data_IF_436801721059
#
_entry.id   IF_436801721059
#
_cell.length_a   1.000
_cell.length_b   1.000
_cell.length_c   1.000
_cell.angle_alpha   90.00
_cell.angle_beta   90.00
_cell.angle_gamma   90.00
#
_symmetry.space_group_name_H-M   'P 1'
#
loop_
_entity.id
_entity.type
_entity.pdbx_description
1 polymer ?
#
# COMPACT_ATOMS: atom_id res chain seq x y z
N UNK A 1 -22.99 5.71 1.51
CA UNK A 1 -22.59 4.84 2.62
C UNK A 1 -20.98 4.77 1.68
N UNK A 2 -19.81 4.51 2.46
CA UNK A 2 -18.37 5.28 1.89
C UNK A 2 -17.91 3.23 1.93
N UNK A 3 -16.86 3.08 0.98
CA UNK A 3 -16.50 2.42 0.70
C UNK A 3 -14.96 2.47 0.88
N UNK A 4 -14.23 0.88 0.83
CA UNK A 4 -12.91 1.32 1.77
C UNK A 4 -12.21 0.00 0.79
N UNK A 5 -10.93 0.14 -0.02
CA UNK A 5 -9.94 -0.66 -0.65
C UNK A 5 -8.68 -0.39 0.14
N UNK A 6 -8.16 -1.73 -0.08
CA UNK A 6 -6.97 -2.55 0.37
C UNK A 6 -6.37 -2.55 -0.92
N UNK A 7 -4.99 -1.72 -1.06
CA UNK A 7 -3.69 -2.28 -2.25
C UNK A 7 -3.06 -3.16 -1.45
N UNK A 8 -2.53 -4.07 -1.97
CA UNK A 8 -1.78 -5.05 -1.79
C UNK A 8 -0.11 -5.50 -2.56
N UNK A 9 0.26 -5.13 -1.92
CA UNK A 9 1.93 -5.22 -3.43
C UNK A 9 2.94 -6.12 -2.63
N UNK A 10 4.17 -6.57 -3.59
CA UNK A 10 4.66 -8.07 -3.15
C UNK A 10 5.16 -7.03 -4.34
N UNK A 11 6.84 -7.44 -3.69
CA UNK A 11 8.19 -6.67 -4.67
C UNK A 11 9.66 -6.76 -4.37
N UNK A 12 10.28 -7.53 -5.19
CA UNK A 12 12.21 -7.17 -4.66
C UNK A 12 12.67 -6.31 -5.33
N UNK A 13 13.89 -5.46 -4.75
CA UNK A 13 14.37 -4.99 -4.78
C UNK A 13 15.56 -5.25 -6.00
N UNK A 14 15.72 -4.40 -7.12
CA UNK A 14 16.81 -4.61 -8.29
C UNK A 14 18.29 -4.91 -7.61
N UNK A 15 19.37 -5.76 -8.34
CA UNK A 15 19.03 -6.80 -9.00
C UNK A 15 18.60 -8.23 -8.11
N UNK A 16 18.95 -8.08 -6.91
CA UNK A 16 18.77 -9.29 -5.83
C UNK A 16 18.36 -8.64 -4.19
N UNK A 17 17.38 -9.23 -3.74
CA UNK A 17 16.86 -9.27 -2.83
C UNK A 17 15.30 -9.80 -2.40
N UNK A 18 15.27 -9.43 -1.16
CA UNK A 18 13.90 -10.44 -0.16
C UNK A 18 12.70 -10.03 -0.92
N UNK A 19 11.79 -11.01 -0.64
CA UNK A 19 10.25 -10.36 -1.06
C UNK A 19 9.60 -9.33 -0.01
N UNK A 20 10.01 -8.34 -0.36
CA UNK A 20 9.13 -7.64 0.50
C UNK A 20 7.09 -7.51 -0.24
N UNK A 21 6.07 -7.20 1.03
CA UNK A 21 4.86 -7.12 0.85
C UNK A 21 4.71 -5.78 1.72
N UNK A 22 3.69 -5.15 0.88
CA UNK A 22 2.93 -3.96 1.89
C UNK A 22 1.80 -4.40 1.29
N UNK A 23 1.25 -2.98 2.44
CA UNK A 23 -0.33 -3.33 2.16
C UNK A 23 -0.64 -1.48 2.53
N UNK A 24 -1.49 -0.43 1.91
CA UNK A 24 -2.18 0.65 1.68
C UNK A 24 -3.38 0.47 1.83
N UNK A 25 -4.44 1.33 2.73
CA UNK A 25 -5.60 1.23 2.77
C UNK A 25 -6.24 2.67 2.61
N UNK A 26 -7.00 2.72 1.40
CA UNK A 26 -7.93 4.41 1.21
C UNK A 26 -9.11 4.40 1.23
N UNK A 27 -9.60 4.97 2.01
CA UNK A 27 -11.23 5.40 1.57
C UNK A 27 -11.18 5.88 0.42
N UNK A 28 -12.97 5.16 -0.22
CA UNK A 28 -13.21 5.91 -2.24
C UNK A 28 -14.50 6.72 -1.01
N UNK A 29 -13.80 8.29 -1.38
CA UNK A 29 -15.22 9.06 -1.39
C UNK A 29 -16.76 9.04 -2.09
N UNK A 30 -17.75 9.26 -1.82
CA UNK A 30 -18.85 8.97 -2.76
C UNK A 30 -18.93 9.65 -4.05
N UNK A 31 -18.28 10.76 -3.88
CA UNK A 31 -17.84 11.33 -5.78
C UNK A 31 -16.88 10.70 -6.55
N UNK A 32 -16.32 9.60 -5.75
CA UNK A 32 -15.56 8.62 -6.97
C UNK A 32 -16.23 7.66 -7.21
N UNK A 33 -16.23 6.97 -8.32
CA UNK A 33 -16.49 5.68 -9.67
C UNK A 33 -15.47 4.96 -8.48
N UNK A 34 -16.46 4.13 -7.60
CA UNK A 34 -15.52 3.09 -6.86
C UNK A 34 -14.85 2.03 -7.55
N UNK A 35 -15.54 1.50 -8.90
CA UNK A 35 -14.47 0.49 -9.89
C UNK A 35 -13.30 0.94 -10.58
N UNK A 36 -13.65 1.95 -11.08
CA UNK A 36 -12.44 3.06 -11.69
C UNK A 36 -11.28 3.35 -11.02
N UNK A 37 -12.06 3.75 -9.81
CA UNK A 37 -10.46 4.12 -8.34
C UNK A 37 -10.25 2.40 -8.12
N UNK A 38 -10.46 1.49 -7.96
CA UNK A 38 -9.94 0.25 -8.22
C UNK A 38 -9.01 0.18 -9.35
N UNK A 39 -9.49 -0.17 -10.67
CA UNK A 39 -8.74 -0.27 -11.70
C UNK A 39 -7.52 1.32 -12.00
N UNK A 40 -7.53 2.07 -11.69
CA UNK A 40 -6.86 3.08 -12.00
C UNK A 40 -5.98 2.98 -10.62
N UNK A 41 -5.78 2.30 -9.40
CA UNK A 41 -5.23 2.07 -8.61
C UNK A 41 -4.01 1.05 -8.93
N UNK A 42 -4.76 0.44 -9.51
CA UNK A 42 -4.42 -0.98 -9.75
C UNK A 42 -2.95 -0.55 -10.81
N UNK A 43 -3.38 -0.20 -11.66
CA UNK A 43 -2.79 0.39 -12.60
C UNK A 43 -1.90 1.76 -12.31
N UNK A 44 -1.82 1.87 -11.68
CA UNK A 44 -0.74 3.14 -11.06
C UNK A 44 0.81 2.53 -9.88
N UNK A 45 -0.06 1.43 -9.04
CA UNK A 45 0.64 1.12 -8.73
C UNK A 45 1.49 -0.25 -9.69
N UNK A 46 0.76 -0.88 -10.54
CA UNK A 46 1.43 -1.86 -11.49
C UNK A 46 2.70 -1.11 -11.81
N UNK A 47 2.35 -0.13 -12.46
CA UNK A 47 3.27 0.67 -13.28
C UNK A 47 4.45 1.43 -12.84
N UNK A 48 4.66 2.12 -11.67
CA UNK A 48 5.70 2.26 -10.51
C UNK A 48 5.88 1.53 -10.26
N UNK A 49 5.43 0.18 -9.61
CA UNK A 49 6.43 -0.53 -8.98
C UNK A 49 7.60 -1.42 -10.38
N UNK A 50 6.95 -1.57 -11.25
CA UNK A 50 7.42 -2.38 -12.42
C UNK A 50 8.64 -1.53 -12.96
N UNK A 51 8.72 -0.39 -12.90
CA UNK A 51 9.72 0.34 -13.33
C UNK A 51 11.02 0.17 -11.98
N UNK A 52 10.61 0.27 -10.67
CA UNK A 52 11.88 0.81 -9.34
C UNK A 52 12.25 -0.46 -8.98
N UNK A 53 11.33 -1.67 -9.02
CA UNK A 53 11.52 -3.11 -8.83
C UNK A 53 11.17 -4.09 -9.41
N UNK A 54 11.04 -5.30 -9.06
CA UNK A 54 10.64 -6.36 -9.58
C UNK A 54 9.00 -6.62 -8.69
N UNK A 55 8.55 -6.64 -9.65
CA UNK A 55 6.88 -6.63 -9.29
C UNK A 55 6.47 -8.43 -9.38
N UNK A 56 6.03 -8.38 -7.97
CA UNK A 56 5.74 -10.14 -7.68
C UNK A 56 3.97 -9.86 -8.05
N UNK A 57 2.97 -8.97 -7.38
CA UNK A 57 2.41 -9.12 -7.61
C UNK A 57 1.74 -7.79 -6.59
N UNK A 58 0.30 -6.97 -7.42
CA UNK A 58 -0.46 -6.46 -6.93
C UNK A 58 -1.94 -6.57 -7.25
N UNK A 59 -2.46 -6.17 -5.55
CA UNK A 59 -4.06 -6.14 -5.89
C UNK A 59 -4.63 -5.30 -5.21
N UNK A 60 -5.80 -5.09 -5.44
CA UNK A 60 -6.80 -4.28 -4.98
C UNK A 60 -8.07 -4.41 -5.09
N UNK A 61 -8.76 -4.45 -3.32
CA UNK A 61 -9.61 -5.41 -3.30
C UNK A 61 -10.54 -4.10 -2.41
N UNK A 62 -12.21 -4.12 -2.22
CA UNK A 62 -12.75 -3.84 -1.56
C UNK A 62 -12.35 -4.66 0.27
N UNK A 63 -12.85 -4.02 0.67
CA UNK A 63 -12.61 -4.60 2.16
C UNK A 63 -13.72 -3.50 3.64
N UNK A 64 -13.89 -4.39 4.28
CA UNK A 64 -15.16 -3.85 4.83
C UNK A 64 -14.39 -2.80 6.30
N UNK A 65 -15.14 -1.50 6.50
CA UNK A 65 -14.70 -0.48 7.43
C UNK A 65 -14.19 -0.98 8.75
N UNK A 66 -13.98 -1.60 9.07
CA UNK A 66 -13.49 -2.75 10.57
C UNK A 66 -12.02 -3.17 9.78
N UNK A 67 -11.84 -4.16 8.61
CA UNK A 67 -10.69 -3.97 8.55
C UNK A 67 -9.96 -2.69 8.00
N UNK A 68 -10.64 -2.02 7.37
CA UNK A 68 -9.90 -0.54 6.57
C UNK A 68 -9.43 0.12 8.49
N UNK A 69 -10.15 0.35 9.13
CA UNK A 69 -9.21 1.27 10.41
C UNK A 69 -8.64 0.28 10.93
N UNK A 70 -8.43 -1.32 10.91
CA UNK A 70 -7.66 -1.82 11.79
C UNK A 70 -6.18 -1.91 11.13
N UNK A 71 -6.42 -2.13 9.66
CA UNK A 71 -5.49 -2.10 9.24
C UNK A 71 -4.84 -0.81 8.69
N UNK A 72 -4.95 0.50 8.76
CA UNK A 72 -4.97 2.11 8.91
C UNK A 72 -3.77 2.33 10.12
N UNK A 73 -4.52 1.28 11.31
CA UNK A 73 -3.85 1.33 12.52
C UNK A 73 -1.86 0.73 12.77
N UNK A 74 -2.25 -0.50 11.85
CA UNK A 74 -1.23 -1.28 11.17
C UNK A 74 0.04 -0.07 10.39
N UNK A 75 -0.76 -0.12 9.66
CA UNK A 75 -0.04 0.79 8.52
C UNK A 75 0.72 2.06 8.92
N UNK A 76 0.15 2.49 9.90
CA UNK A 76 0.22 3.91 10.51
C UNK A 76 1.67 3.64 12.36
N UNK A 77 1.00 2.01 12.57
CA UNK A 77 2.23 1.87 13.43
C UNK A 77 3.73 1.81 12.67
N UNK A 78 3.33 0.79 11.33
CA UNK A 78 4.49 0.67 10.62
C UNK A 78 5.36 1.85 10.21
N UNK A 79 4.89 3.05 9.63
CA UNK A 79 5.44 4.03 9.16
C UNK A 79 5.92 4.92 10.35
N UNK A 80 5.61 4.69 11.87
CA UNK A 80 5.99 5.89 13.08
C UNK A 80 7.52 4.41 13.50
N UNK A 81 7.32 3.50 13.28
CA UNK A 81 8.53 2.77 13.15
C UNK A 81 9.47 2.86 12.68
N UNK A 82 9.04 3.19 11.22
CA UNK A 82 10.33 3.26 9.84
C UNK A 82 10.71 4.58 10.10
N UNK A 83 9.78 5.57 10.97
CA UNK A 83 10.38 7.14 11.02
C UNK A 83 11.46 7.09 12.02
N UNK A 84 11.20 6.03 13.12
CA UNK A 84 11.86 6.32 14.04
C UNK A 84 13.42 5.78 14.35
N UNK A 85 13.38 4.52 12.98
CA UNK A 85 14.77 4.06 12.58
C UNK A 85 16.03 5.37 12.02
N UNK A 86 14.82 5.54 11.19
CA UNK A 86 15.69 6.31 10.13
C UNK A 86 16.16 8.31 11.12
N UNK A 87 15.45 8.27 12.29
CA UNK A 87 15.75 9.28 13.06
C UNK A 87 17.10 8.76 14.00
N UNK A 88 16.74 8.03 14.40
CA UNK A 88 18.17 7.20 15.41
C UNK A 88 18.91 7.04 14.31
N UNK A 89 19.70 6.85 13.19
CA UNK A 89 20.13 6.51 12.29
C UNK A 89 21.04 7.86 12.01
N UNK A 90 20.69 8.69 12.20
CA UNK A 90 20.76 10.26 11.64
C UNK A 90 21.44 11.09 12.49
N UNK A 91 21.46 10.30 14.27
CA UNK A 91 21.93 10.64 15.35
C UNK A 91 23.57 10.02 15.45
N UNK A 92 24.10 9.69 15.15
CA UNK A 92 25.41 8.63 14.90
C UNK A 92 26.42 9.43 14.00
#
# INVERSE_FOLDING_TARGET
MNKYIKVAVAYKFKPEGEVYKQAHYREVTPEEHFNTVKIDTFHMFSNLFDKLVYLEGVNVTEVSELEYRGGRAEEEAELRFLQQITLDGCVS
#
